data_IF_141118792525
#
_entry.id   IF_141118792525
#
_cell.length_a   1.000
_cell.length_b   1.000
_cell.length_c   1.000
_cell.angle_alpha   90.00
_cell.angle_beta   90.00
_cell.angle_gamma   90.00
#
_symmetry.space_group_name_H-M   'P 1'
#
loop_
_entity.id
_entity.type
_entity.pdbx_description
1 polymer ?
#
# COMPACT_ATOMS: atom_id res chain seq x y z
N UNK A 1 25.78 10.78 6.27
CA UNK A 1 25.21 9.08 4.86
C UNK A 1 24.73 10.31 4.22
N UNK A 2 24.40 9.06 2.53
CA UNK A 2 24.29 10.59 1.21
C UNK A 2 22.84 10.59 1.13
N UNK A 3 22.38 11.52 0.88
CA UNK A 3 21.05 11.94 0.90
C UNK A 3 19.84 10.91 0.08
N UNK A 4 20.74 10.60 -0.78
CA UNK A 4 20.69 9.55 -1.92
C UNK A 4 20.92 8.16 -1.66
N UNK A 5 21.84 7.55 -0.88
CA UNK A 5 21.34 6.13 -0.18
C UNK A 5 20.12 5.98 1.01
N UNK A 6 19.76 7.13 1.33
CA UNK A 6 18.62 7.22 2.38
C UNK A 6 17.25 7.43 1.73
N UNK A 7 17.15 7.91 0.85
CA UNK A 7 15.73 7.92 0.13
C UNK A 7 15.86 6.32 -0.96
N UNK A 8 17.25 6.11 -1.33
CA UNK A 8 17.07 4.52 -2.06
C UNK A 8 16.63 3.10 -1.39
N UNK A 9 17.20 3.48 0.11
CA UNK A 9 16.36 2.66 1.02
C UNK A 9 15.27 2.78 1.12
N UNK A 10 14.39 3.89 1.17
CA UNK A 10 12.98 4.23 1.79
C UNK A 10 12.38 3.57 0.72
N UNK A 11 12.50 3.74 -0.92
CA UNK A 11 11.93 2.78 -2.01
C UNK A 11 12.48 1.44 -2.07
N UNK A 12 13.72 1.30 -1.77
CA UNK A 12 13.32 -0.48 -1.40
C UNK A 12 12.86 -0.93 -0.13
N UNK A 13 11.99 0.09 0.85
CA UNK A 13 11.56 -0.52 2.29
C UNK A 13 10.19 -0.68 1.69
N UNK A 14 9.36 0.43 1.14
CA UNK A 14 8.22 0.71 0.70
C UNK A 14 7.86 -0.15 -0.40
N UNK A 15 8.79 -1.21 -0.89
CA UNK A 15 8.41 -1.75 -2.20
C UNK A 15 8.25 -3.47 -1.72
N UNK A 16 9.19 -3.64 -0.71
CA UNK A 16 8.78 -4.75 0.23
C UNK A 16 7.93 -4.63 1.06
N UNK A 17 7.44 -3.71 1.33
CA UNK A 17 5.89 -3.56 2.40
C UNK A 17 5.01 -3.65 1.56
N UNK A 18 5.10 -3.32 0.27
CA UNK A 18 3.89 -3.31 -0.98
C UNK A 18 3.92 -4.85 -1.52
N UNK A 19 4.82 -5.53 -1.30
CA UNK A 19 4.93 -6.97 -1.79
C UNK A 19 4.36 -8.05 -0.26
N UNK A 20 4.56 -7.75 0.67
CA UNK A 20 4.27 -7.98 1.86
C UNK A 20 2.63 -8.06 1.82
N UNK A 21 2.06 -6.80 1.47
CA UNK A 21 0.24 -6.12 1.56
C UNK A 21 0.14 -7.38 -0.11
N UNK A 22 0.45 -7.22 -0.73
CA UNK A 22 -0.02 -8.60 -1.90
C UNK A 22 0.23 -9.82 -1.21
N UNK A 23 1.20 -10.12 -0.95
CA UNK A 23 0.75 -11.44 0.11
C UNK A 23 0.06 -11.75 0.73
N UNK A 24 -0.63 -10.90 1.77
CA UNK A 24 -1.44 -11.00 2.56
C UNK A 24 -2.59 -10.77 2.20
N UNK A 25 -3.04 -10.07 0.73
CA UNK A 25 -4.25 -10.05 0.14
C UNK A 25 -4.63 -11.62 -0.90
N UNK A 26 -3.49 -12.42 -0.77
CA UNK A 26 -3.34 -13.80 -1.82
C UNK A 26 -3.95 -15.04 -0.77
N UNK A 27 -2.81 -14.71 0.40
CA UNK A 27 -3.49 -15.63 1.82
C UNK A 27 -4.31 -15.13 2.61
N UNK A 28 -5.36 -14.23 1.83
CA UNK A 28 -6.76 -13.78 2.78
C UNK A 28 -6.63 -13.55 4.01
N UNK A 29 -6.05 -12.82 4.64
CA UNK A 29 -5.78 -12.17 5.73
C UNK A 29 -7.18 -10.98 5.84
N UNK A 30 -7.28 -10.84 7.23
CA UNK A 30 -8.23 -9.94 7.20
C UNK A 30 -8.22 -8.53 7.36
N UNK A 31 -9.51 -8.23 6.27
CA UNK A 31 -9.34 -7.23 6.04
C UNK A 31 -8.51 -5.87 7.28
N UNK A 32 -9.08 -6.00 8.54
CA UNK A 32 -8.60 -5.11 9.35
C UNK A 32 -7.12 -5.01 9.21
N UNK A 33 -5.81 -5.92 9.34
CA UNK A 33 -4.76 -6.22 8.98
C UNK A 33 -4.15 -4.87 7.28
N UNK A 34 -5.25 -5.44 6.44
CA UNK A 34 -4.65 -5.18 5.26
C UNK A 34 -5.16 -3.62 5.69
N UNK A 35 -6.32 -2.94 6.14
CA UNK A 35 -6.18 -1.53 5.92
C UNK A 35 -5.24 -0.86 7.11
N UNK A 36 -4.70 -1.33 7.89
CA UNK A 36 -3.65 -0.68 8.93
C UNK A 36 -2.46 -0.84 8.08
N UNK A 37 -1.90 -1.62 7.22
CA UNK A 37 -1.18 -2.01 6.20
C UNK A 37 -0.96 -0.20 5.49
N UNK A 38 -2.41 -0.55 4.79
CA UNK A 38 -2.59 0.60 3.98
C UNK A 38 -1.97 2.28 4.16
N UNK A 39 -3.02 1.92 5.90
CA UNK A 39 -3.04 3.37 6.26
C UNK A 39 -1.21 3.87 6.81
N UNK A 40 -0.45 3.13 6.95
CA UNK A 40 0.80 2.94 7.63
C UNK A 40 1.45 3.33 6.46
N UNK A 41 1.21 2.72 5.30
CA UNK A 41 2.35 2.94 3.93
C UNK A 41 1.88 4.72 3.58
N UNK A 42 0.64 4.53 3.68
CA UNK A 42 -0.34 6.00 3.04
C UNK A 42 0.77 6.97 3.36
N UNK A 43 1.13 7.17 5.02
CA UNK A 43 1.79 8.15 5.78
C UNK A 43 3.32 7.94 5.57
N UNK A 44 3.73 7.24 5.02
CA UNK A 44 5.43 7.12 4.89
C UNK A 44 5.55 7.48 3.26
N UNK A 45 5.19 6.85 2.57
CA UNK A 45 4.77 7.33 1.28
C UNK A 45 4.83 8.53 1.02
N UNK A 46 3.89 8.97 1.45
CA UNK A 46 3.56 10.68 1.42
C UNK A 46 4.83 11.74 1.87
N UNK A 47 5.24 11.29 2.68
CA UNK A 47 6.45 11.98 2.97
C UNK A 47 7.46 11.84 2.10
N UNK A 48 7.64 11.05 1.27
CA UNK A 48 9.05 10.61 0.70
C UNK A 48 9.60 11.58 -0.72
N UNK A 49 8.28 12.22 -1.60
CA UNK A 49 8.43 12.48 -2.84
C UNK A 49 7.72 13.07 -2.97
N UNK A 50 6.99 14.05 -4.47
CA UNK A 50 6.04 14.03 -5.09
C UNK A 50 5.18 13.48 -5.43
N UNK A 51 6.23 12.39 -6.47
CA UNK A 51 5.10 11.04 -6.60
C UNK A 51 4.73 10.30 -5.61
N UNK A 52 5.63 10.14 -4.30
CA UNK A 52 5.27 9.76 -3.09
C UNK A 52 3.66 9.96 -2.64
N UNK A 53 3.81 11.49 -2.32
CA UNK A 53 2.50 12.20 -1.90
C UNK A 53 1.36 12.12 -3.21
N UNK A 54 1.43 11.82 -4.11
CA UNK A 54 -0.08 11.33 -5.28
C UNK A 54 -0.07 10.02 -4.77
N UNK A 55 0.74 9.20 -4.42
CA UNK A 55 0.53 8.36 -4.22
C UNK A 55 -0.38 7.64 -2.78
N UNK A 56 0.32 8.31 -1.99
CA UNK A 56 0.01 8.32 -0.89
C UNK A 56 -1.44 9.23 -0.53
N UNK A 57 -2.23 9.83 -1.30
CA UNK A 57 -3.70 9.97 -1.69
C UNK A 57 -4.27 9.08 -1.81
N UNK A 58 -3.73 8.78 -3.24
CA UNK A 58 -4.55 7.27 -3.81
C UNK A 58 -4.67 6.31 -2.88
N UNK A 59 -3.64 5.82 -2.17
CA UNK A 59 -3.72 4.74 -1.12
C UNK A 59 -4.94 5.17 0.14
N UNK A 60 -4.68 6.63 0.25
CA UNK A 60 -5.73 6.82 1.13
C UNK A 60 -7.61 6.59 0.86
N UNK A 61 -7.61 7.04 -0.67
CA UNK A 61 -8.73 7.09 -1.09
C UNK A 61 -8.98 5.62 -0.90
N UNK A 62 -8.35 4.31 -1.39
CA UNK A 62 -8.59 3.07 -1.39
C UNK A 62 -8.77 2.67 -0.06
N UNK A 63 -8.00 2.89 1.38
CA UNK A 63 -8.50 2.61 2.25
C UNK A 63 -9.62 3.37 2.87
N UNK A 64 -9.99 4.24 2.58
CA UNK A 64 -11.37 5.16 2.90
C UNK A 64 -12.52 4.20 2.13
N UNK A 65 -12.16 4.11 0.83
CA UNK A 65 -13.14 3.14 0.03
C UNK A 65 -13.87 1.58 0.43
N UNK A 66 -12.21 1.01 1.17
CA UNK A 66 -12.30 -0.55 1.67
C UNK A 66 -12.88 -0.05 3.39
N UNK A 67 -12.69 0.53 4.33
CA UNK A 67 -12.71 1.10 5.56
C UNK A 67 -14.20 1.59 5.81
N UNK A 68 -14.94 2.32 4.56
CA UNK A 68 -16.43 2.32 4.58
C UNK A 68 -17.33 1.02 4.42
N UNK A 69 -16.60 0.12 3.50
CA UNK A 69 -17.58 -0.83 2.92
C UNK A 69 -17.23 -1.73 4.42
N UNK A 70 -16.21 -1.84 4.86
CA UNK A 70 -16.11 -3.06 5.72
C UNK A 70 -15.48 -2.58 7.55
N UNK A 71 -16.44 -1.81 8.07
CA UNK A 71 -16.37 -0.64 9.22
C UNK A 71 -17.28 -1.55 9.75
N UNK A 72 -18.52 -2.08 9.46
CA UNK A 72 -19.54 -2.58 10.43
C UNK A 72 -19.16 -4.45 10.33
N UNK A 73 -18.62 -5.01 9.88
CA UNK A 73 -17.55 -6.29 9.48
C UNK A 73 -16.46 -6.94 10.09
N UNK A 74 -16.66 -7.32 11.30
CA UNK A 74 -15.78 -8.07 11.73
C UNK A 74 -15.43 -9.08 11.16
N UNK A 75 -13.87 -9.56 11.38
CA UNK A 75 -13.28 -10.38 10.68
C UNK A 75 -14.10 -10.92 9.72
N UNK A 76 -13.62 -10.07 8.13
CA UNK A 76 -13.98 -9.64 7.00
C UNK A 76 -12.80 -9.68 6.00
N UNK A 77 -12.94 -10.72 5.03
CA UNK A 77 -11.92 -10.94 3.88
C UNK A 77 -12.53 -10.42 2.65
N UNK A 78 -11.83 -9.63 2.13
CA UNK A 78 -12.08 -9.28 0.21
C UNK A 78 -12.71 -10.03 -0.13
N UNK A 79 -13.68 -10.10 -1.14
CA UNK A 79 -14.26 -10.99 -2.56
C UNK A 79 -12.86 -10.98 -3.32
N UNK A 80 -12.76 -11.91 -3.90
CA UNK A 80 -12.18 -12.33 -5.05
C UNK A 80 -11.63 -11.45 -5.74
N UNK A 81 -12.45 -10.82 -6.54
CA UNK A 81 -13.12 -9.64 -7.19
C UNK A 81 -12.55 -7.98 -6.92
N UNK A 82 -12.03 -8.08 -5.53
CA UNK A 82 -11.44 -6.37 -4.51
C UNK A 82 -10.09 -6.87 -4.46
N UNK A 83 -10.09 -8.07 -3.80
CA UNK A 83 -8.89 -8.89 -3.80
C UNK A 83 -7.76 -8.87 -4.91
N UNK A 84 -8.13 -8.97 -6.51
CA UNK A 84 -7.30 -8.73 -7.61
C UNK A 84 -7.41 -7.37 -8.21
N UNK A 85 -8.22 -6.33 -7.75
CA UNK A 85 -8.18 -4.88 -8.29
C UNK A 85 -7.47 -4.50 -7.24
N UNK A 86 -7.39 -4.71 -5.91
CA UNK A 86 -6.24 -3.95 -4.77
C UNK A 86 -4.78 -4.42 -5.55
N UNK A 87 -4.35 -5.90 -5.18
CA UNK A 87 -3.30 -6.11 -5.62
C UNK A 87 -2.89 -5.98 -7.47
N UNK A 88 -3.83 -5.59 -8.23
CA UNK A 88 -3.55 -4.51 -9.21
C UNK A 88 -3.17 -3.10 -9.18
N UNK A 89 -3.41 -2.73 -8.45
CA UNK A 89 -3.18 -1.33 -7.61
C UNK A 89 -1.67 -1.02 -7.20
N UNK A 90 -1.34 -2.06 -5.87
CA UNK A 90 -0.47 -2.28 -5.65
C UNK A 90 0.49 -2.69 -6.61
N UNK A 91 0.72 -3.83 -7.60
CA UNK A 91 1.29 -4.21 -8.59
C UNK A 91 1.70 -2.47 -9.22
N UNK A 92 1.00 -1.41 -9.49
CA UNK A 92 0.85 -0.23 -10.11
C UNK A 92 1.60 0.81 -9.26
N UNK A 93 1.52 0.70 -7.96
CA UNK A 93 2.55 1.69 -7.14
C UNK A 93 3.90 1.47 -7.04
N UNK A 94 4.19 0.05 -7.47
CA UNK A 94 5.43 -0.68 -7.37
C UNK A 94 6.24 -0.05 -8.47
N UNK A 95 5.40 -0.06 -9.42
CA UNK A 95 5.96 0.40 -10.96
C UNK A 95 5.99 1.85 -11.17
N UNK A 96 5.37 2.66 -10.29
CA UNK A 96 5.40 3.84 -10.39
C UNK A 96 6.47 4.70 -8.96
N UNK A 97 7.15 3.30 -8.12
CA UNK A 97 8.27 3.77 -7.64
C UNK A 97 9.54 4.20 -8.56
N UNK A 98 10.75 5.15 -7.70
CA UNK A 98 11.81 5.42 -8.91
C UNK A 98 12.49 4.12 -8.50
N UNK A 99 13.09 3.77 -9.86
CA UNK A 99 14.50 2.36 -9.52
C UNK A 99 15.82 3.38 -8.75
N UNK A 100 16.52 2.08 -8.37
CA UNK A 100 17.59 2.88 -7.72
C UNK A 100 18.31 4.22 -8.56
N UNK A 101 18.49 5.17 -7.72
CA UNK A 101 19.14 6.51 -8.73
C UNK A 101 20.30 6.40 -8.04
#
# INVERSE_FOLDING_TARGET
MDKRNVLNTMFINIRKDLFELVNMIEIKIDIGYILEEIEELSYEVQKMSEIGSNMGIEMRDVYNSLYNKYENKLASFLTPREANHLVSKIMSWIQSLPGLI
#
